data_IF_848654612258
#
_entry.id   IF_848654612258
#
_cell.length_a   1.000
_cell.length_b   1.000
_cell.length_c   1.000
_cell.angle_alpha   90.00
_cell.angle_beta   90.00
_cell.angle_gamma   90.00
#
_symmetry.space_group_name_H-M   'P 1'
#
loop_
_entity.id
_entity.type
_entity.pdbx_description
1 polymer ?
#
# COMPACT_ATOMS: atom_id res chain seq x y z
N UNK A 1 -5.03 -21.97 25.19
CA UNK A 1 -6.80 -21.90 25.59
C UNK A 1 -6.89 -20.39 25.06
N UNK A 2 -8.12 -20.58 23.70
CA UNK A 2 -7.80 -18.51 23.28
C UNK A 2 -8.75 -18.08 24.33
N UNK A 3 -8.20 -17.23 25.07
CA UNK A 3 -8.67 -16.16 25.98
C UNK A 3 -9.70 -15.25 24.78
N UNK A 4 -11.09 -15.34 25.16
CA UNK A 4 -11.98 -14.47 24.16
C UNK A 4 -12.01 -13.18 25.14
N UNK A 5 -11.03 -12.07 25.02
CA UNK A 5 -11.77 -10.87 25.77
C UNK A 5 -13.36 -10.80 25.11
N UNK A 6 -13.70 -9.84 26.39
CA UNK A 6 -15.14 -9.63 26.71
C UNK A 6 -14.92 -7.96 26.29
N UNK A 7 -15.26 -7.30 25.60
CA UNK A 7 -15.53 -5.96 25.42
C UNK A 7 -16.55 -5.15 26.74
N UNK A 8 -16.28 -4.20 26.61
CA UNK A 8 -17.49 -3.48 27.82
C UNK A 8 -18.15 -2.58 26.81
N UNK A 9 -19.38 -2.05 26.73
CA UNK A 9 -19.78 -1.34 26.06
C UNK A 9 -19.27 1.06 27.02
N UNK A 10 -18.80 1.34 26.22
CA UNK A 10 -18.51 2.74 26.29
C UNK A 10 -20.02 3.60 26.57
N UNK A 11 -20.99 2.82 26.06
CA UNK A 11 -22.06 3.51 26.52
C UNK A 11 -22.76 3.27 27.51
N UNK A 12 -22.72 1.73 28.14
CA UNK A 12 -24.04 1.02 29.36
C UNK A 12 -22.91 0.50 30.27
N UNK A 13 -21.98 -0.20 29.86
CA UNK A 13 -21.10 -0.77 30.71
C UNK A 13 -21.18 -2.28 30.64
N UNK A 14 -22.03 -2.14 29.55
CA UNK A 14 -22.72 -3.79 29.63
C UNK A 14 -21.84 -4.69 29.07
N UNK A 15 -21.17 -5.92 29.04
CA UNK A 15 -20.09 -6.85 28.38
C UNK A 15 -21.33 -7.24 27.04
N UNK A 16 -19.88 -7.87 26.00
CA UNK A 16 -20.20 -8.44 24.86
C UNK A 16 -20.40 -7.25 23.91
N UNK A 17 -19.72 -5.93 23.97
CA UNK A 17 -19.23 -4.89 23.24
C UNK A 17 -18.42 -5.36 22.07
N UNK A 18 -19.18 -4.62 21.43
CA UNK A 18 -17.83 -4.61 19.80
C UNK A 18 -18.01 -3.07 19.53
N UNK A 19 -16.16 -3.30 18.98
CA UNK A 19 -15.89 -2.01 18.57
C UNK A 19 -16.48 -1.63 17.03
N UNK A 20 -16.89 -0.26 16.94
CA UNK A 20 -17.58 0.24 15.84
C UNK A 20 -17.22 1.98 15.63
N UNK A 21 -16.80 1.82 14.05
CA UNK A 21 -16.06 2.68 13.39
C UNK A 21 -16.78 3.85 12.76
N UNK A 22 -16.63 5.00 13.37
CA UNK A 22 -17.28 6.08 12.64
C UNK A 22 -16.99 7.34 12.37
N UNK A 23 -17.37 8.77 11.32
CA UNK A 23 -16.93 9.46 11.28
C UNK A 23 -17.73 10.92 11.23
N UNK A 24 -17.32 11.92 11.51
CA UNK A 24 -17.98 13.05 12.17
C UNK A 24 -16.90 14.54 11.49
N UNK A 25 -16.85 15.07 10.73
CA UNK A 25 -16.12 16.30 10.41
C UNK A 25 -15.06 15.91 9.63
N UNK A 26 -14.78 14.76 8.95
CA UNK A 26 -13.57 13.99 8.07
C UNK A 26 -12.76 13.52 9.18
N UNK A 27 -13.11 13.41 10.56
CA UNK A 27 -12.62 12.71 12.03
C UNK A 27 -13.24 11.05 12.15
N UNK A 28 -12.23 10.24 12.71
CA UNK A 28 -12.76 9.28 12.77
C UNK A 28 -12.68 8.83 14.09
N UNK A 29 -13.72 8.15 14.50
CA UNK A 29 -14.27 7.39 15.88
C UNK A 29 -14.16 6.28 15.96
N UNK A 30 -13.62 5.75 17.02
CA UNK A 30 -14.18 4.08 17.29
C UNK A 30 -14.94 4.33 18.84
N UNK A 31 -16.08 3.47 18.96
CA UNK A 31 -16.87 3.38 20.17
C UNK A 31 -17.21 1.99 20.36
N UNK A 32 -17.24 1.57 21.59
CA UNK A 32 -17.40 -0.39 21.84
C UNK A 32 -18.72 0.09 22.11
N UNK A 33 -19.61 -0.64 21.11
CA UNK A 33 -21.43 -0.87 21.45
C UNK A 33 -21.86 -2.27 21.74
N UNK A 34 -23.25 -2.40 22.79
CA UNK A 34 -23.59 -3.57 22.56
C UNK A 34 -24.27 -3.76 21.12
N UNK A 35 -25.20 -4.83 20.88
CA UNK A 35 -25.96 -5.12 19.53
C UNK A 35 -26.94 -4.16 18.97
N UNK A 36 -27.47 -3.84 20.74
CA UNK A 36 -28.74 -2.77 20.78
C UNK A 36 -28.37 -1.71 20.61
N UNK A 37 -27.05 -1.16 21.06
CA UNK A 37 -26.51 0.60 21.07
C UNK A 37 -26.29 0.65 19.72
N UNK A 38 -25.98 -0.37 19.08
CA UNK A 38 -25.32 -0.54 17.50
C UNK A 38 -26.39 -0.30 16.80
N UNK A 39 -27.54 -1.34 17.19
CA UNK A 39 -29.08 -0.85 16.17
C UNK A 39 -29.38 0.69 16.50
N UNK A 40 -29.67 0.92 17.33
CA UNK A 40 -29.84 2.42 17.84
C UNK A 40 -28.91 3.83 16.90
N UNK A 41 -27.83 3.96 17.27
CA UNK A 41 -26.38 4.30 16.18
C UNK A 41 -27.12 4.30 14.50
N UNK A 42 -27.41 3.10 13.94
CA UNK A 42 -27.38 2.86 12.87
C UNK A 42 -29.04 3.51 12.11
N UNK A 43 -30.09 3.59 13.25
CA UNK A 43 -31.48 4.04 13.13
C UNK A 43 -31.54 5.16 13.06
N UNK A 44 -30.30 6.10 13.68
CA UNK A 44 -29.72 7.51 13.99
C UNK A 44 -29.35 7.67 12.59
N UNK A 45 -28.83 7.21 12.53
CA UNK A 45 -27.61 7.99 11.02
C UNK A 45 -28.69 7.26 9.95
N UNK A 46 -29.64 6.41 9.81
CA UNK A 46 -30.56 6.02 8.36
C UNK A 46 -30.93 7.06 6.97
N UNK A 47 -31.76 8.12 8.05
CA UNK A 47 -31.99 9.12 7.48
C UNK A 47 -30.79 9.74 6.84
N UNK A 48 -29.78 10.05 6.63
CA UNK A 48 -28.54 10.46 6.36
C UNK A 48 -27.43 9.24 4.94
N UNK A 49 -27.30 8.11 5.96
CA UNK A 49 -26.46 7.15 5.10
C UNK A 49 -27.90 6.92 3.51
N UNK A 50 -29.27 6.90 3.61
CA UNK A 50 -30.02 6.42 2.53
C UNK A 50 -30.23 8.16 1.03
N UNK A 51 -29.37 9.10 1.90
CA UNK A 51 -29.69 10.43 1.09
C UNK A 51 -28.12 10.73 0.81
N UNK A 52 -27.16 10.13 1.50
CA UNK A 52 -26.18 10.24 1.34
C UNK A 52 -25.35 9.50 0.18
N UNK A 53 -24.29 9.60 -0.28
CA UNK A 53 -23.49 8.79 -1.11
C UNK A 53 -22.31 8.38 -0.68
N UNK A 54 -21.94 7.00 -0.80
CA UNK A 54 -20.79 6.44 -0.90
C UNK A 54 -19.23 7.02 -0.74
N UNK A 55 -19.09 7.70 -0.13
CA UNK A 55 -17.46 8.31 -0.52
C UNK A 55 -16.40 7.32 -0.60
N UNK A 56 -15.77 6.72 -1.78
CA UNK A 56 -14.91 5.96 -1.72
C UNK A 56 -13.68 6.45 -0.22
N UNK A 57 -13.95 6.00 0.86
CA UNK A 57 -12.74 5.93 1.86
C UNK A 57 -11.76 5.43 1.15
N UNK A 58 -10.56 6.05 1.10
CA UNK A 58 -9.02 5.36 1.10
C UNK A 58 -9.02 4.41 2.48
N UNK A 59 -9.72 3.61 2.34
CA UNK A 59 -9.11 2.24 3.16
C UNK A 59 -7.91 2.15 2.67
N UNK A 60 -7.48 2.48 4.21
CA UNK A 60 -5.81 2.55 4.70
C UNK A 60 -5.48 1.02 4.39
N UNK A 61 -5.52 0.51 3.08
CA UNK A 61 -4.67 -0.56 2.76
C UNK A 61 -3.32 0.08 3.08
N UNK A 62 -3.56 -0.55 4.69
CA UNK A 62 -1.64 -1.09 5.09
C UNK A 62 -1.33 -1.66 3.80
N UNK A 63 -0.58 -0.83 3.16
CA UNK A 63 0.22 -1.35 2.01
C UNK A 63 0.53 -2.87 2.23
N UNK A 64 0.02 -3.88 1.80
CA UNK A 64 0.89 -5.20 2.38
C UNK A 64 2.41 -5.07 1.78
N UNK A 65 2.66 -4.99 2.90
CA UNK A 65 4.73 -5.02 2.88
C UNK A 65 4.64 -6.07 1.84
N UNK A 66 5.58 -5.27 1.01
CA UNK A 66 5.72 -6.12 -0.74
C UNK A 66 7.13 -7.03 -0.08
N UNK A 67 6.83 -8.23 0.13
CA UNK A 67 7.43 -9.21 0.65
C UNK A 67 7.91 -9.58 -0.65
N UNK A 68 9.42 -9.97 -0.94
CA UNK A 68 9.75 -10.22 -1.72
C UNK A 68 9.68 -11.72 -1.98
N UNK A 69 8.75 -12.02 -3.35
CA UNK A 69 8.16 -13.28 -3.04
C UNK A 69 9.64 -14.48 -3.18
N UNK A 70 9.88 -14.78 -2.32
CA UNK A 70 11.33 -16.26 -1.92
C UNK A 70 10.70 -17.40 -2.09
N UNK A 71 11.08 -18.64 -2.64
CA UNK A 71 10.95 -19.67 -2.99
C UNK A 71 11.57 -20.19 -1.41
N UNK A 72 10.94 -21.63 -1.30
CA UNK A 72 11.73 -22.29 0.38
C UNK A 72 13.15 -22.45 -0.18
N UNK A 73 13.53 -22.43 -1.39
CA UNK A 73 15.27 -23.21 -1.51
C UNK A 73 16.15 -21.79 -1.63
N UNK A 74 15.34 -20.75 -1.88
CA UNK A 74 15.93 -19.09 -1.77
C UNK A 74 16.45 -18.72 -0.24
N UNK A 75 15.03 -18.96 0.51
CA UNK A 75 15.27 -18.79 1.42
C UNK A 75 16.55 -19.66 2.62
N UNK A 76 16.81 -21.04 2.01
CA UNK A 76 17.72 -21.34 2.39
C UNK A 76 19.03 -21.41 2.15
N UNK A 77 19.40 -21.01 1.01
CA UNK A 77 20.17 -20.50 0.31
C UNK A 77 21.18 -18.94 0.89
N UNK A 78 20.12 -18.25 1.33
CA UNK A 78 19.96 -16.74 1.50
C UNK A 78 20.48 -17.15 3.63
N UNK A 79 19.63 -17.90 4.35
CA UNK A 79 20.57 -18.45 5.83
C UNK A 79 21.57 -18.84 5.91
N UNK A 80 21.80 -19.57 4.52
CA UNK A 80 23.33 -20.68 4.81
C UNK A 80 24.73 -19.47 4.44
N UNK A 81 24.32 -18.25 3.44
CA UNK A 81 25.23 -17.61 3.12
C UNK A 81 24.97 -16.45 4.13
N UNK A 82 23.94 -16.05 5.08
CA UNK A 82 23.71 -14.98 6.06
C UNK A 82 24.97 -15.68 7.01
N UNK A 83 24.82 -17.14 7.18
CA UNK A 83 26.02 -17.53 8.55
C UNK A 83 27.43 -17.42 8.28
N UNK A 84 27.92 -17.51 7.17
CA UNK A 84 28.62 -17.92 6.37
C UNK A 84 29.43 -16.49 6.74
N UNK A 85 28.50 -15.35 6.56
CA UNK A 85 28.82 -14.11 6.32
C UNK A 85 28.81 -13.29 7.46
N UNK A 86 28.77 -14.37 8.70
CA UNK A 86 28.23 -13.84 10.22
C UNK A 86 27.23 -13.13 10.41
N UNK A 87 26.00 -13.19 9.81
CA UNK A 87 25.05 -12.73 10.32
C UNK A 87 24.26 -13.51 11.15
N UNK A 88 23.61 -13.08 12.65
CA UNK A 88 22.91 -13.15 13.40
C UNK A 88 21.54 -13.31 13.54
N UNK A 89 20.77 -13.98 13.26
CA UNK A 89 19.23 -13.88 12.51
C UNK A 89 19.00 -15.87 13.15
N UNK A 90 17.78 -15.59 13.78
CA UNK A 90 16.42 -17.11 14.46
C UNK A 90 17.05 -17.93 13.31
N UNK A 91 16.83 -19.11 13.41
CA UNK A 91 17.14 -20.85 12.52
C UNK A 91 15.63 -20.59 11.71
N UNK A 92 14.80 -20.47 12.43
CA UNK A 92 13.68 -20.43 11.67
C UNK A 92 12.85 -19.17 11.19
N UNK A 93 11.20 -19.05 10.63
CA UNK A 93 11.19 -17.67 10.51
C UNK A 93 11.52 -16.49 9.43
N UNK A 94 11.14 -15.55 9.61
CA UNK A 94 11.08 -14.74 8.05
C UNK A 94 12.78 -14.01 8.30
N UNK A 95 13.66 -13.93 6.98
CA UNK A 95 14.78 -13.63 6.79
C UNK A 95 14.77 -11.95 6.93
N UNK A 96 15.73 -11.66 8.08
CA UNK A 96 15.89 -10.14 8.44
C UNK A 96 15.68 -9.25 7.01
N UNK A 97 15.74 -8.47 6.72
CA UNK A 97 15.55 -7.74 5.53
C UNK A 97 17.04 -6.96 4.97
N UNK A 98 17.78 -6.98 5.99
CA UNK A 98 19.46 -6.31 6.06
C UNK A 98 20.56 -7.90 5.41
N UNK A 99 20.03 -8.87 5.75
CA UNK A 99 20.43 -10.05 5.37
C UNK A 99 20.15 -10.17 4.22
N UNK A 100 18.61 -10.14 3.46
CA UNK A 100 18.29 -9.91 2.04
C UNK A 100 18.92 -9.33 1.02
N UNK A 101 18.51 -8.46 1.64
CA UNK A 101 19.69 -7.07 0.79
C UNK A 101 21.20 -7.63 0.72
N UNK A 102 21.76 -7.72 1.61
CA UNK A 102 23.59 -7.74 1.36
C UNK A 102 23.51 -9.29 0.72
N UNK A 103 22.31 -10.27 0.33
CA UNK A 103 22.63 -11.68 0.06
C UNK A 103 22.17 -11.16 -1.43
N UNK A 104 21.17 -10.33 -2.41
CA UNK A 104 20.85 -9.84 -3.25
C UNK A 104 22.31 -9.23 -3.93
N UNK A 105 22.35 -8.29 -3.17
CA UNK A 105 24.10 -7.44 -3.41
C UNK A 105 24.62 -8.03 -4.15
N UNK A 106 25.11 -9.56 -3.29
CA UNK A 106 26.44 -10.29 -3.55
C UNK A 106 26.17 -11.32 -4.62
N UNK A 107 24.60 -11.26 -4.66
CA UNK A 107 24.05 -12.37 -6.10
C UNK A 107 23.81 -11.75 -7.14
N UNK A 108 23.97 -10.44 -7.04
CA UNK A 108 23.25 -9.34 -8.26
C UNK A 108 21.80 -9.52 -8.34
N UNK A 109 20.75 -9.99 -7.24
CA UNK A 109 19.55 -10.49 -7.97
C UNK A 109 18.61 -8.94 -7.75
N UNK A 110 17.96 -8.51 -8.94
CA UNK A 110 17.46 -6.60 -8.59
C UNK A 110 15.76 -7.77 -8.34
N UNK A 111 15.84 -7.60 -7.05
CA UNK A 111 14.02 -7.88 -6.80
C UNK A 111 13.89 -6.48 -6.92
N UNK A 112 12.38 -6.55 -7.65
CA UNK A 112 11.46 -5.20 -7.26
C UNK A 112 10.96 -4.88 -6.17
N UNK A 113 11.74 -4.28 -5.47
CA UNK A 113 11.28 -3.65 -3.72
C UNK A 113 11.15 -2.38 -4.38
N UNK A 114 9.80 -1.62 -4.24
CA UNK A 114 9.37 -0.42 -4.69
C UNK A 114 9.75 1.06 -3.84
N UNK A 115 11.11 0.03 -3.04
CA UNK A 115 11.91 0.54 -2.16
C UNK A 115 13.27 1.19 -2.36
N UNK A 116 13.58 0.06 -3.47
CA UNK A 116 15.16 0.42 -4.30
C UNK A 116 15.08 1.02 -5.50
N UNK A 117 14.19 1.77 -6.04
CA UNK A 117 14.21 2.43 -7.09
C UNK A 117 14.79 3.76 -7.45
N UNK A 118 16.31 4.01 -6.93
CA UNK A 118 17.07 4.87 -6.90
C UNK A 118 17.22 5.20 -8.28
N UNK A 119 16.68 5.01 -9.32
CA UNK A 119 16.54 5.19 -10.61
C UNK A 119 15.47 5.62 -11.07
N UNK A 120 14.33 5.57 -9.84
CA UNK A 120 12.70 6.22 -10.34
C UNK A 120 13.07 7.43 -10.41
N UNK A 121 13.40 7.89 -11.75
CA UNK A 121 12.40 9.47 -12.52
C UNK A 121 11.22 9.61 -11.72
N UNK A 122 11.16 10.97 -11.08
CA UNK A 122 9.54 11.42 -10.45
C UNK A 122 9.08 11.03 -11.21
N UNK A 123 7.50 10.35 -10.82
CA UNK A 123 6.52 10.08 -11.74
C UNK A 123 5.88 11.00 -12.52
N UNK A 124 6.28 12.26 -11.06
CA UNK A 124 5.55 13.67 -11.63
C UNK A 124 6.50 14.16 -13.05
N UNK A 125 7.69 14.05 -12.68
CA UNK A 125 8.98 14.87 -13.68
C UNK A 125 8.63 13.94 -15.07
N UNK A 126 8.37 12.53 -15.24
CA UNK A 126 8.32 11.87 -16.65
C UNK A 126 6.88 12.26 -16.90
N UNK A 127 5.68 12.63 -16.24
CA UNK A 127 4.73 13.01 -16.57
C UNK A 127 5.12 14.67 -17.36
N UNK A 128 5.80 15.63 -16.64
CA UNK A 128 6.09 17.11 -17.06
C UNK A 128 6.95 17.08 -18.29
N UNK A 129 7.44 15.79 -18.67
CA UNK A 129 8.28 15.52 -19.85
C UNK A 129 7.58 15.09 -21.22
N UNK A 130 6.63 14.31 -20.81
CA UNK A 130 5.36 13.51 -21.90
C UNK A 130 4.45 14.87 -21.98
N UNK A 131 4.08 15.93 -21.19
CA UNK A 131 3.42 17.24 -21.00
C UNK A 131 3.68 17.73 -22.52
N UNK A 132 5.08 18.20 -22.04
CA UNK A 132 5.97 19.26 -22.57
C UNK A 132 6.31 18.68 -24.32
N UNK A 133 6.68 17.02 -24.16
CA UNK A 133 6.65 16.91 -25.89
C UNK A 133 5.39 16.96 -26.59
N UNK A 134 4.19 16.28 -25.88
CA UNK A 134 2.82 16.23 -26.51
C UNK A 134 2.19 17.84 -27.10
N UNK A 135 2.52 19.08 -26.18
CA UNK A 135 2.21 20.33 -26.31
C UNK A 135 3.43 20.65 -27.69
N UNK A 136 4.54 20.33 -27.54
CA UNK A 136 5.04 20.82 -29.63
C UNK A 136 4.44 19.98 -30.02
N UNK A 137 4.11 18.52 -30.16
CA UNK A 137 3.07 17.92 -31.31
C UNK A 137 1.53 18.11 -31.27
N UNK A 138 1.47 19.23 -31.24
CA UNK A 138 -0.19 19.56 -31.26
C UNK A 138 -1.23 18.67 -30.42
N UNK A 139 -0.46 18.02 -29.41
CA UNK A 139 -2.14 17.17 -28.59
C UNK A 139 -2.16 17.62 -27.78
N UNK A 140 -3.59 17.55 -27.08
CA UNK A 140 -4.51 18.33 -25.99
C UNK A 140 -4.08 16.84 -25.14
N UNK A 141 -2.96 17.75 -24.24
CA UNK A 141 -3.15 17.17 -23.01
C UNK A 141 -3.09 18.32 -21.58
N UNK A 142 -4.13 17.50 -20.18
CA UNK A 142 -4.62 18.54 -19.37
C UNK A 142 -3.10 18.67 -18.75
N UNK A 143 -2.85 20.31 -18.08
CA UNK A 143 -1.76 20.91 -17.37
C UNK A 143 -1.62 19.85 -16.19
N UNK A 144 -2.81 19.45 -15.22
CA UNK A 144 -2.82 18.84 -14.19
C UNK A 144 -3.25 17.73 -14.48
N UNK A 145 -2.65 16.19 -13.83
CA UNK A 145 -3.61 14.93 -13.27
C UNK A 145 -2.65 14.14 -14.47
N UNK A 146 -3.78 13.13 -15.00
CA UNK A 146 -3.32 12.08 -15.69
C UNK A 146 -3.16 11.96 -17.01
N UNK A 147 -2.19 11.82 -17.64
CA UNK A 147 -1.72 11.80 -19.35
C UNK A 147 -2.93 10.70 -20.06
N UNK A 148 -3.57 10.81 -21.04
CA UNK A 148 -3.94 9.89 -21.80
C UNK A 148 -3.02 8.72 -22.42
N UNK A 149 -3.52 7.31 -22.32
CA UNK A 149 -2.63 6.02 -22.72
C UNK A 149 -1.82 6.51 -24.04
N UNK A 150 -2.59 6.88 -24.85
CA UNK A 150 -2.64 7.36 -26.22
C UNK A 150 -0.84 8.02 -26.36
N UNK A 151 -1.14 9.21 -25.78
CA UNK A 151 -0.62 9.97 -25.72
C UNK A 151 0.66 9.40 -24.93
N UNK A 152 1.00 8.88 -23.77
CA UNK A 152 1.93 7.99 -23.06
C UNK A 152 2.97 7.45 -23.86
N UNK A 153 1.51 6.64 -24.40
CA UNK A 153 2.33 5.44 -25.77
C UNK A 153 3.13 6.08 -26.90
N UNK A 154 2.69 7.19 -27.14
CA UNK A 154 2.89 7.77 -28.54
C UNK A 154 4.35 9.02 -28.40
N UNK A 155 4.45 9.20 -26.55
CA UNK A 155 5.80 9.46 -26.53
C UNK A 155 6.91 8.31 -26.28
N UNK A 156 6.39 7.18 -25.15
CA UNK A 156 6.82 6.33 -25.53
C UNK A 156 7.83 5.47 -26.69
N UNK A 157 6.93 5.48 -28.04
CA UNK A 157 7.09 5.29 -28.78
C UNK A 157 8.48 6.02 -29.33
N UNK A 158 7.98 7.19 -29.39
CA UNK A 158 9.31 8.46 -30.06
C UNK A 158 10.46 8.57 -29.17
N UNK A 159 10.61 8.11 -28.05
CA UNK A 159 11.87 7.85 -27.28
C UNK A 159 12.39 6.69 -26.99
N UNK A 160 11.65 5.27 -27.55
CA UNK A 160 11.73 4.26 -27.69
C UNK A 160 13.52 3.91 -28.28
N UNK A 161 13.86 5.28 -29.16
CA UNK A 161 15.46 4.58 -30.11
C UNK A 161 16.07 5.52 -29.41
N UNK A 162 15.86 6.57 -28.69
CA UNK A 162 17.24 7.10 -27.60
C UNK A 162 17.32 6.01 -26.28
N UNK A 163 17.01 5.29 -25.82
CA UNK A 163 16.92 4.61 -24.70
C UNK A 163 17.33 3.15 -25.08
N UNK A 164 17.88 3.04 -26.27
CA UNK A 164 18.58 2.10 -26.64
C UNK A 164 20.33 1.83 -26.86
N UNK A 165 20.76 2.97 -26.43
CA UNK A 165 22.20 3.60 -25.93
C UNK A 165 23.41 3.83 -25.14
#
# INVERSE_FOLDING_TARGET
MAKREVLESDISGELGAVTFTFGVEGTWYEIDLTDDEKKQLETQLRSYVERGRETAERKRTLAKPLVPETTVEERAQVREWGRKNGFQFAAAGRIPKDLQTAYDKAHKIQRDDAASSQDSVDPAEERAKVRVWARKKGLQVSDTGRIPKAVQAAYDEAHKQNRRK
#
